data_IF_657736607188
#
_entry.id   IF_657736607188
#
_cell.length_a   1.000
_cell.length_b   1.000
_cell.length_c   1.000
_cell.angle_alpha   90.00
_cell.angle_beta   90.00
_cell.angle_gamma   90.00
#
_symmetry.space_group_name_H-M   'P 1'
#
loop_
_entity.id
_entity.type
_entity.pdbx_description
1 polymer ?
#
# COMPACT_ATOMS: atom_id res chain seq x y z
N UNK A 1 16.60 -18.81 -11.37
CA UNK A 1 16.67 -17.73 -10.96
C UNK A 1 16.02 -17.92 -9.93
N UNK A 2 16.23 -18.58 -8.68
CA UNK A 2 14.72 -19.53 -7.53
C UNK A 2 14.83 -18.94 -6.72
N UNK A 3 14.01 -17.28 -5.87
CA UNK A 3 14.34 -16.52 -4.85
C UNK A 3 14.02 -17.34 -3.42
N UNK A 4 15.26 -18.18 -2.72
CA UNK A 4 15.39 -18.56 -1.37
C UNK A 4 14.90 -17.28 -0.19
N UNK A 5 13.50 -16.93 0.05
CA UNK A 5 13.05 -16.32 0.52
C UNK A 5 13.03 -16.12 1.93
N UNK A 6 12.75 -17.43 2.87
CA UNK A 6 12.31 -17.86 3.43
C UNK A 6 13.15 -18.55 5.13
N UNK A 7 14.37 -18.50 4.73
CA UNK A 7 15.24 -19.07 5.83
C UNK A 7 15.55 -17.82 7.01
N UNK A 8 15.57 -16.95 6.66
CA UNK A 8 16.18 -15.89 8.03
C UNK A 8 15.46 -14.20 7.95
N UNK A 9 13.76 -14.47 7.70
CA UNK A 9 13.36 -13.45 8.15
C UNK A 9 13.54 -13.00 9.71
N UNK A 10 14.47 -12.14 10.29
CA UNK A 10 15.23 -11.84 11.49
C UNK A 10 13.81 -10.44 11.52
N UNK A 11 13.64 -11.18 13.05
CA UNK A 11 12.69 -9.85 13.35
C UNK A 11 13.33 -8.39 13.37
N UNK A 12 14.18 -8.07 13.11
CA UNK A 12 14.68 -6.88 12.67
C UNK A 12 14.70 -6.16 11.57
N UNK A 13 13.47 -6.75 10.54
CA UNK A 13 13.14 -6.61 9.40
C UNK A 13 11.82 -6.06 9.37
N UNK A 14 10.75 -7.00 10.25
CA UNK A 14 9.17 -6.36 10.75
C UNK A 14 9.54 -5.02 11.06
N UNK A 15 10.84 -4.40 11.87
CA UNK A 15 10.19 -3.05 12.33
C UNK A 15 10.34 -2.57 11.31
N UNK A 16 11.23 -2.52 10.01
CA UNK A 16 11.33 -1.93 8.96
C UNK A 16 10.37 -1.97 7.98
N UNK A 17 9.70 -2.69 8.16
CA UNK A 17 8.39 -3.33 7.26
C UNK A 17 6.98 -2.78 7.67
N UNK A 18 7.00 -2.72 9.08
CA UNK A 18 5.39 -1.81 9.63
C UNK A 18 6.08 -0.36 8.97
N UNK A 19 7.42 0.04 9.29
CA UNK A 19 7.15 1.72 8.72
C UNK A 19 7.10 2.09 7.23
N UNK A 20 7.83 1.06 6.65
CA UNK A 20 7.63 0.96 4.96
C UNK A 20 6.05 1.03 4.62
N UNK A 21 5.73 0.02 5.36
CA UNK A 21 3.66 -0.10 4.87
C UNK A 21 2.92 0.92 5.37
N UNK A 22 3.26 1.43 6.99
CA UNK A 22 2.60 2.86 7.01
C UNK A 22 2.55 3.71 6.29
N UNK A 23 4.39 4.05 5.79
CA UNK A 23 4.24 5.32 4.65
C UNK A 23 3.76 4.79 3.71
N UNK A 24 3.58 3.39 2.83
CA UNK A 24 3.44 3.46 1.48
C UNK A 24 1.43 3.88 1.52
N UNK A 25 1.43 3.17 3.59
CA UNK A 25 -0.80 3.30 3.12
C UNK A 25 -0.87 5.00 3.32
N UNK A 26 -0.06 5.79 3.93
CA UNK A 26 0.05 7.38 4.13
C UNK A 26 -0.16 8.02 2.61
N UNK A 27 0.81 7.34 1.98
CA UNK A 27 0.85 7.79 0.43
C UNK A 27 -0.05 7.56 -0.71
N UNK A 28 -0.94 6.26 -0.24
CA UNK A 28 -1.69 5.76 -1.37
C UNK A 28 -3.16 6.40 -0.82
N UNK A 29 -3.64 7.16 0.47
CA UNK A 29 -4.65 8.20 0.14
C UNK A 29 -4.65 9.37 -0.49
N UNK A 30 -3.92 10.16 -0.61
CA UNK A 30 -4.23 10.95 -1.59
C UNK A 30 -4.07 10.72 -2.90
N UNK A 31 -2.97 10.07 -3.17
CA UNK A 31 -2.74 9.15 -4.88
C UNK A 31 -4.63 9.20 -5.12
N UNK A 32 -4.72 7.68 -4.37
CA UNK A 32 -6.18 7.32 -4.73
C UNK A 32 -7.21 8.34 -5.20
N UNK A 33 -7.50 9.57 -3.76
CA UNK A 33 -8.07 10.25 -3.78
C UNK A 33 -7.82 11.01 -5.93
N UNK A 34 -6.75 11.66 -5.70
CA UNK A 34 -6.49 12.30 -6.98
C UNK A 34 -6.65 11.62 -8.14
N UNK A 35 -6.78 9.89 -8.19
CA UNK A 35 -6.73 9.49 -9.72
C UNK A 35 -8.38 8.95 -9.46
N UNK A 36 -9.48 9.23 -8.34
CA UNK A 36 -10.45 9.24 -8.63
C UNK A 36 -11.20 10.82 -9.18
N UNK A 37 -10.81 11.78 -9.17
CA UNK A 37 -11.12 12.84 -9.38
C UNK A 37 -10.19 13.31 -11.04
N UNK A 38 -9.40 12.84 -10.90
CA UNK A 38 -9.13 12.55 -12.52
C UNK A 38 -10.43 11.49 -13.68
N UNK A 39 -10.50 10.71 -12.62
CA UNK A 39 -11.55 10.22 -13.15
C UNK A 39 -13.20 10.40 -13.77
N UNK A 40 -13.09 11.91 -13.03
CA UNK A 40 -14.28 12.29 -12.76
C UNK A 40 -15.70 11.76 -11.74
N UNK A 41 -14.62 11.00 -10.87
CA UNK A 41 -15.81 10.09 -9.55
C UNK A 41 -15.58 11.03 -8.05
N UNK A 42 -16.18 11.08 -7.27
CA UNK A 42 -15.90 11.61 -6.24
C UNK A 42 -14.61 10.56 -5.50
N UNK A 43 -13.97 11.43 -4.67
CA UNK A 43 -12.16 11.27 -4.40
C UNK A 43 -12.81 9.92 -3.24
N UNK A 44 -13.74 9.67 -2.51
CA UNK A 44 -14.04 8.52 -1.85
C UNK A 44 -13.81 7.38 -2.53
N UNK A 45 -14.03 7.25 -3.75
CA UNK A 45 -14.08 5.65 -4.75
C UNK A 45 -12.69 5.66 -4.72
N UNK A 46 -11.70 6.53 -4.48
CA UNK A 46 -10.50 6.20 -4.81
C UNK A 46 -9.68 5.22 -3.26
N UNK A 47 -10.82 5.81 -2.29
CA UNK A 47 -9.88 5.04 -1.63
C UNK A 47 -10.73 3.47 -1.23
N UNK A 48 -11.67 3.60 -1.83
CA UNK A 48 -12.68 2.09 -1.76
C UNK A 48 -11.51 1.07 -2.78
N UNK A 49 -10.93 1.87 -3.84
CA UNK A 49 -10.04 1.38 -5.19
C UNK A 49 -8.57 1.08 -4.64
N UNK A 50 -8.47 1.63 -3.73
CA UNK A 50 -6.91 1.33 -2.44
C UNK A 50 -7.49 -0.02 -1.78
N UNK A 51 -8.35 0.07 -1.26
CA UNK A 51 -8.45 -0.74 -0.06
C UNK A 51 -9.18 -2.33 -0.63
N UNK A 52 -9.74 -2.50 -1.80
CA UNK A 52 -10.88 -3.95 -2.03
C UNK A 52 -10.03 -4.52 -3.11
N UNK A 53 -8.44 -4.10 -3.55
CA UNK A 53 -7.77 -4.81 -4.28
C UNK A 53 -6.73 -5.82 -3.76
N UNK A 54 -6.54 -4.80 -2.09
CA UNK A 54 -5.25 -5.07 -1.42
C UNK A 54 -5.91 -6.12 -0.09
N UNK A 55 -6.99 -6.78 -0.10
CA UNK A 55 -7.81 -7.48 0.46
C UNK A 55 -7.79 -8.45 -0.18
#
# INVERSE_FOLDING_TARGET
MGISLSENYRSKYLKYDLIAGLTVAVMLVPQGMAYAVLAGLPPIYGLYAALVPLL
#
